data_IF_680423445068
#
_entry.id   IF_680423445068
#
_cell.length_a   1.000
_cell.length_b   1.000
_cell.length_c   1.000
_cell.angle_alpha   90.00
_cell.angle_beta   90.00
_cell.angle_gamma   90.00
#
_symmetry.space_group_name_H-M   'P 1'
#
loop_
_entity.id
_entity.type
_entity.pdbx_description
1 polymer ?
#
# COMPACT_ATOMS: atom_id res chain seq x y z
N UNK A 1 -12.98 -20.21 4.47
CA UNK A 1 -12.35 -19.02 5.14
C UNK A 1 -11.30 -18.28 4.24
N UNK A 2 -11.20 -16.53 3.77
CA UNK A 2 -10.94 -15.97 2.77
C UNK A 2 -9.51 -15.80 3.40
N UNK A 3 -8.15 -15.79 2.47
CA UNK A 3 -7.03 -15.72 2.80
C UNK A 3 -6.59 -14.29 2.23
N UNK A 4 -5.90 -13.43 3.37
CA UNK A 4 -5.19 -12.34 2.39
C UNK A 4 -3.31 -12.12 2.55
N UNK A 5 -3.15 -11.94 1.99
CA UNK A 5 -1.21 -11.92 1.37
C UNK A 5 -1.19 -10.64 2.27
N UNK A 6 0.05 -10.12 2.95
CA UNK A 6 0.56 -8.69 3.31
C UNK A 6 1.81 -8.85 2.76
N UNK A 7 2.33 -7.91 2.04
CA UNK A 7 4.01 -7.72 1.23
C UNK A 7 4.05 -6.87 2.68
N UNK A 8 5.22 -6.76 3.43
CA UNK A 8 5.86 -5.82 4.64
C UNK A 8 5.28 -6.33 5.56
N UNK A 9 4.40 -7.21 5.98
CA UNK A 9 4.02 -7.50 7.20
C UNK A 9 4.13 -7.21 8.80
N UNK A 10 5.48 -6.86 8.57
CA UNK A 10 6.28 -6.42 9.75
C UNK A 10 6.67 -4.75 9.57
N UNK A 11 5.74 -3.98 9.07
CA UNK A 11 5.88 -2.50 8.68
C UNK A 11 4.17 -2.11 9.55
N UNK A 12 3.95 -1.27 10.01
CA UNK A 12 3.42 -0.46 11.04
C UNK A 12 1.55 -0.97 10.94
N UNK A 13 1.65 -0.53 9.74
CA UNK A 13 0.16 -0.66 8.92
C UNK A 13 0.24 -2.26 8.73
N UNK A 14 1.19 -2.74 8.60
CA UNK A 14 0.82 -4.11 8.04
C UNK A 14 0.51 -5.34 9.02
N UNK A 15 1.02 -4.82 9.84
CA UNK A 15 0.98 -5.86 11.10
C UNK A 15 -0.35 -5.48 12.13
N UNK A 16 -0.12 -4.13 12.24
CA UNK A 16 -2.13 -3.88 12.72
C UNK A 16 -2.92 -4.62 11.99
N UNK A 17 -3.00 -4.13 10.66
CA UNK A 17 -3.88 -4.85 9.86
C UNK A 17 -4.31 -6.20 9.66
N UNK A 18 -2.73 -6.53 9.78
CA UNK A 18 -3.08 -8.19 10.00
C UNK A 18 -3.59 -8.71 10.74
N UNK A 19 -3.54 -8.24 12.17
CA UNK A 19 -4.47 -8.40 13.41
C UNK A 19 -5.89 -8.42 13.43
N UNK A 20 -6.02 -7.48 12.72
CA UNK A 20 -7.74 -7.05 12.35
C UNK A 20 -8.48 -7.68 11.78
N UNK A 21 -7.63 -8.58 10.59
CA UNK A 21 -8.07 -9.00 9.76
C UNK A 21 -8.30 -10.58 10.26
N UNK A 22 -6.97 -11.11 11.27
CA UNK A 22 -7.25 -12.34 12.17
C UNK A 22 -8.64 -12.54 12.85
N UNK A 23 -8.89 -11.54 13.75
CA UNK A 23 -9.70 -11.22 14.53
C UNK A 23 -10.89 -10.90 13.67
N UNK A 24 -11.38 -10.66 12.51
CA UNK A 24 -12.04 -10.80 11.62
C UNK A 24 -12.37 -12.31 10.92
N UNK A 25 -11.55 -13.37 11.26
CA UNK A 25 -11.42 -14.37 11.21
C UNK A 25 -10.81 -15.04 9.27
N UNK A 26 -10.07 -14.03 8.80
CA UNK A 26 -9.18 -13.99 7.76
C UNK A 26 -8.08 -14.97 8.26
N UNK A 27 -7.60 -15.99 7.30
CA UNK A 27 -6.29 -16.50 7.62
C UNK A 27 -5.06 -15.30 6.68
N UNK A 28 -4.24 -15.46 7.60
CA UNK A 28 -3.13 -14.03 7.19
C UNK A 28 -2.11 -14.72 6.94
N UNK A 29 -1.60 -14.43 6.02
CA UNK A 29 -0.52 -14.61 5.21
C UNK A 29 0.39 -13.21 5.18
N UNK A 30 1.69 -13.35 5.46
CA UNK A 30 2.71 -12.22 5.79
C UNK A 30 4.47 -12.47 4.91
N UNK A 31 4.21 -11.46 4.44
CA UNK A 31 5.93 -11.40 3.88
C UNK A 31 7.23 -10.23 5.04
N UNK A 32 7.84 -11.03 5.42
CA UNK A 32 9.51 -10.08 6.08
C UNK A 32 10.34 -10.29 5.46
N UNK A 33 11.40 -9.12 5.75
CA UNK A 33 12.64 -9.07 4.74
C UNK A 33 13.71 -9.51 5.74
N UNK A 34 13.94 -8.91 6.92
CA UNK A 34 14.94 -9.19 7.97
C UNK A 34 14.36 -9.66 9.43
N UNK A 35 13.39 -9.23 9.89
CA UNK A 35 13.00 -9.59 11.32
C UNK A 35 11.85 -10.14 11.32
N UNK A 36 11.58 -11.30 11.51
CA UNK A 36 10.72 -11.77 11.68
C UNK A 36 9.40 -11.05 13.23
N UNK A 37 8.69 -10.41 12.97
CA UNK A 37 7.38 -9.89 13.35
C UNK A 37 6.94 -10.57 14.92
N UNK A 38 6.82 -10.36 15.49
CA UNK A 38 6.30 -11.77 16.56
C UNK A 38 4.99 -10.82 17.48
N UNK A 39 4.59 -10.07 16.64
CA UNK A 39 3.39 -9.21 17.23
C UNK A 39 1.81 -9.90 16.50
N UNK A 40 2.20 -10.72 15.57
CA UNK A 40 1.23 -11.41 15.06
C UNK A 40 1.16 -12.98 14.90
N UNK A 41 1.01 -13.07 16.24
CA UNK A 41 1.11 -14.70 16.38
C UNK A 41 0.74 -15.58 15.42
N UNK A 42 -0.66 -15.53 14.92
CA UNK A 42 -1.59 -16.55 14.30
C UNK A 42 -1.40 -16.44 12.57
N UNK A 43 0.08 -15.27 12.11
CA UNK A 43 0.04 -14.96 10.84
C UNK A 43 0.66 -16.66 10.81
N UNK A 44 0.93 -16.90 9.40
CA UNK A 44 1.89 -17.58 8.26
C UNK A 44 2.89 -16.78 8.17
N UNK A 45 3.81 -16.50 8.42
CA UNK A 45 4.87 -15.42 8.31
C UNK A 45 6.15 -16.01 7.09
N UNK A 46 6.40 -15.70 6.32
CA UNK A 46 7.82 -16.14 5.31
C UNK A 46 8.39 -14.78 5.46
N UNK A 47 9.72 -15.53 5.73
CA UNK A 47 11.02 -14.54 4.85
C UNK A 47 10.89 -14.21 3.60
N UNK A 48 10.55 -12.97 3.13
CA UNK A 48 11.19 -12.64 1.48
C UNK A 48 11.24 -11.37 1.42
N UNK A 49 12.32 -11.10 0.84
CA UNK A 49 13.12 -9.72 0.45
C UNK A 49 12.35 -9.63 -0.67
N UNK A 50 11.23 -8.85 -1.06
CA UNK A 50 11.00 -8.59 -2.37
C UNK A 50 11.65 -7.72 -3.39
N UNK A 51 12.83 -7.17 -2.95
CA UNK A 51 13.57 -7.23 -4.19
C UNK A 51 14.80 -8.20 -4.44
N UNK A 52 14.51 -9.29 -4.29
CA UNK A 52 15.23 -10.83 -4.71
C UNK A 52 14.38 -11.48 -5.15
N UNK A 53 14.60 -11.84 -6.63
CA UNK A 53 13.43 -12.74 -7.37
C UNK A 53 13.88 -13.78 -7.30
N UNK A 54 15.18 -14.94 -6.46
CA UNK A 54 14.65 -15.82 -6.03
C UNK A 54 14.12 -15.88 -4.75
N UNK A 55 14.14 -15.06 -3.58
CA UNK A 55 13.67 -15.00 -2.63
C UNK A 55 11.76 -15.43 -2.82
N UNK A 56 11.28 -13.97 -3.87
CA UNK A 56 9.94 -14.14 -4.67
C UNK A 56 9.55 -15.57 -4.93
N UNK A 57 9.85 -16.20 -5.94
CA UNK A 57 9.75 -17.23 -6.62
C UNK A 57 9.63 -19.19 -5.29
N UNK A 58 10.58 -18.58 -4.53
CA UNK A 58 10.38 -19.42 -3.16
C UNK A 58 9.30 -19.69 -2.53
N UNK A 59 9.06 -18.72 -1.96
CA UNK A 59 7.44 -17.92 -1.49
C UNK A 59 6.50 -18.28 -2.50
N UNK A 60 6.44 -17.79 -3.27
CA UNK A 60 5.32 -18.64 -4.52
C UNK A 60 5.36 -19.71 -4.62
N UNK A 61 6.26 -20.50 -4.96
CA UNK A 61 6.38 -21.96 -4.83
C UNK A 61 5.87 -22.86 -3.74
N UNK A 62 6.24 -22.49 -2.60
CA UNK A 62 5.99 -22.82 -0.50
C UNK A 62 4.19 -22.44 -0.94
N UNK A 63 3.38 -21.27 -1.87
CA UNK A 63 2.49 -21.09 -1.19
C UNK A 63 2.00 -22.57 -2.16
N UNK A 64 2.43 -22.49 -3.45
CA UNK A 64 1.94 -23.53 -4.53
C UNK A 64 2.06 -24.66 -4.08
N UNK A 65 2.81 -25.24 -3.12
CA UNK A 65 3.33 -26.57 -2.54
C UNK A 65 1.88 -27.09 -1.67
N UNK A 66 1.74 -25.76 -0.87
CA UNK A 66 0.72 -25.74 0.12
C UNK A 66 -0.72 -25.76 -0.35
N UNK A 67 -0.98 -25.72 -1.38
CA UNK A 67 -2.49 -25.44 -2.39
C UNK A 67 -2.82 -24.15 -1.85
N UNK A 68 -2.03 -23.30 -1.32
CA UNK A 68 -2.76 -21.88 -0.83
C UNK A 68 -3.17 -21.12 -1.68
N UNK A 69 -4.31 -20.77 -2.20
CA UNK A 69 -4.89 -19.63 -2.83
C UNK A 69 -5.36 -18.24 -2.52
N UNK A 70 -5.39 -17.04 -2.68
CA UNK A 70 -5.11 -15.46 -2.09
C UNK A 70 -6.42 -15.12 -2.75
N UNK A 71 -7.24 -14.57 -1.75
CA UNK A 71 -8.50 -13.85 -2.09
C UNK A 71 -8.05 -11.87 -2.21
N UNK A 72 -7.21 -11.92 -1.39
CA UNK A 72 -6.54 -10.51 -1.01
C UNK A 72 -5.34 -10.20 -1.14
N UNK A 73 -4.54 -9.27 -1.35
CA UNK A 73 -3.30 -8.83 -1.40
C UNK A 73 -3.22 -7.37 -1.30
N UNK A 74 -2.49 -7.19 -0.09
CA UNK A 74 -2.44 -5.98 0.48
C UNK A 74 -1.02 -5.63 0.74
N UNK A 75 -0.72 -4.70 -0.02
CA UNK A 75 0.89 -3.96 0.04
C UNK A 75 1.30 -2.83 0.51
N UNK A 76 1.91 -3.23 2.53
CA UNK A 76 2.40 -2.26 3.20
C UNK A 76 4.24 -1.86 3.28
N UNK A 77 4.43 -2.52 1.84
CA UNK A 77 6.04 -2.19 1.33
C UNK A 77 6.23 -0.80 1.24
N UNK A 78 7.21 -0.11 1.57
CA UNK A 78 7.36 1.13 1.20
C UNK A 78 8.64 1.81 2.19
N UNK A 79 9.75 2.81 1.69
CA UNK A 79 10.64 4.00 2.31
C UNK A 79 10.40 4.95 1.71
N UNK A 80 10.43 6.13 2.15
CA UNK A 80 11.09 7.74 2.40
C UNK A 80 11.98 8.32 1.59
N UNK A 81 12.99 7.41 1.71
CA UNK A 81 14.45 7.24 1.68
C UNK A 81 14.43 7.15 0.50
N UNK A 82 15.88 7.96 -0.50
CA UNK A 82 16.38 8.98 0.22
C UNK A 82 15.74 10.33 0.32
N UNK A 83 15.61 11.01 0.77
CA UNK A 83 15.39 12.30 1.63
C UNK A 83 16.16 13.65 1.07
N UNK A 84 16.15 14.22 0.35
CA UNK A 84 16.81 15.27 -0.37
C UNK A 84 16.45 16.20 -1.49
N UNK A 85 17.03 17.01 -1.96
CA UNK A 85 16.91 17.51 -3.22
C UNK A 85 17.23 16.64 -4.71
N UNK A 86 16.38 16.66 -5.67
CA UNK A 86 16.35 15.06 -6.24
C UNK A 86 18.08 15.49 -6.91
N UNK A 87 19.00 16.52 -7.57
CA UNK A 87 19.83 16.79 -8.10
C UNK A 87 21.10 16.51 -6.48
N UNK A 88 20.82 16.70 -5.66
CA UNK A 88 21.67 16.36 -4.44
C UNK A 88 22.07 14.64 -3.86
N UNK A 89 20.86 14.22 -4.20
CA UNK A 89 20.88 12.49 -4.10
C UNK A 89 21.85 11.44 -4.39
N UNK A 90 21.78 10.87 -3.95
CA UNK A 90 22.62 9.75 -4.57
C UNK A 90 21.34 9.25 -5.50
N UNK A 91 21.77 8.62 -6.85
CA UNK A 91 20.69 8.18 -7.81
C UNK A 91 20.78 6.86 -7.57
N UNK A 92 21.69 6.47 -7.35
CA UNK A 92 21.72 4.76 -6.99
C UNK A 92 20.53 4.40 -5.67
N UNK A 93 20.92 5.08 -4.59
CA UNK A 93 19.66 5.09 -3.75
C UNK A 93 18.11 5.53 -4.17
N UNK A 94 18.55 6.75 -4.97
CA UNK A 94 17.44 6.82 -5.89
C UNK A 94 16.28 5.95 -6.19
N UNK A 95 17.56 5.13 -7.02
CA UNK A 95 16.81 3.84 -7.83
C UNK A 95 16.41 3.15 -7.05
N UNK A 96 17.47 2.43 -6.25
CA UNK A 96 16.67 1.53 -5.15
C UNK A 96 15.50 1.66 -4.68
N UNK A 97 15.05 2.93 -4.02
CA UNK A 97 13.90 3.57 -3.59
C UNK A 97 12.68 2.79 -4.73
N UNK A 98 13.05 3.26 -5.64
CA UNK A 98 11.80 3.22 -6.52
C UNK A 98 12.13 1.60 -6.98
N UNK A 99 12.46 1.11 -7.30
CA UNK A 99 12.49 0.03 -7.58
C UNK A 99 11.94 -1.12 -6.06
N UNK A 100 12.06 -0.60 -4.62
CA UNK A 100 11.49 -0.63 -3.77
C UNK A 100 9.62 -0.61 -3.40
N UNK A 101 9.50 0.50 -3.86
CA UNK A 101 8.38 0.96 -3.91
C UNK A 101 7.19 1.13 -5.03
N UNK A 102 7.92 0.95 -5.94
CA UNK A 102 7.01 0.43 -7.05
C UNK A 102 7.48 -0.98 -8.09
N UNK A 103 8.49 -1.22 -8.35
CA UNK A 103 9.10 -2.59 -9.63
C UNK A 103 8.62 -3.61 -8.65
N UNK A 104 9.41 -4.23 -7.34
CA UNK A 104 9.33 -5.35 -6.68
C UNK A 104 8.29 -5.27 -5.98
N UNK A 105 7.04 -4.38 -5.57
CA UNK A 105 5.93 -4.44 -5.02
C UNK A 105 4.63 -5.18 -6.37
N UNK A 106 4.85 -4.79 -7.42
CA UNK A 106 4.69 -5.55 -8.44
C UNK A 106 5.17 -6.85 -9.30
N UNK A 107 6.13 -7.13 -9.06
CA UNK A 107 6.71 -7.99 -9.35
C UNK A 107 6.24 -9.19 -8.22
N UNK A 108 6.06 -9.29 -7.17
CA UNK A 108 5.54 -10.05 -5.93
C UNK A 108 4.00 -10.33 -6.56
N UNK A 109 3.19 -9.52 -6.75
CA UNK A 109 2.21 -9.48 -7.20
C UNK A 109 1.76 -10.06 -8.63
N UNK A 110 2.54 -9.74 -9.76
CA UNK A 110 2.90 -10.75 -10.94
C UNK A 110 3.10 -12.11 -10.01
N UNK A 111 4.00 -12.63 -9.71
CA UNK A 111 3.98 -13.74 -9.78
C UNK A 111 2.78 -14.39 -8.70
N UNK A 112 2.53 -13.73 -7.85
CA UNK A 112 1.12 -14.34 -6.88
C UNK A 112 -0.55 -14.36 -7.84
N UNK A 113 -0.41 -13.67 -9.06
CA UNK A 113 -1.52 -14.21 -9.89
C UNK A 113 -2.19 -15.28 -10.17
N UNK A 114 -1.66 -16.39 -10.52
CA UNK A 114 -1.63 -17.52 -11.05
C UNK A 114 -2.08 -18.38 -9.95
N UNK A 115 -2.40 -17.92 -8.27
CA UNK A 115 -2.66 -18.25 -7.29
C UNK A 115 -3.57 -17.81 -6.69
N UNK A 116 -4.26 -16.64 -7.42
CA UNK A 116 -5.78 -16.70 -6.96
C UNK A 116 -6.64 -17.18 -6.80
N UNK A 117 -7.70 -17.21 -5.63
CA UNK A 117 -8.52 -18.38 -5.34
C UNK A 117 -9.90 -18.26 -6.36
N UNK A 118 -10.34 -17.11 -7.13
CA UNK A 118 -11.58 -17.07 -8.06
C UNK A 118 -11.73 -15.84 -8.82
N UNK A 119 -12.71 -14.95 -9.44
CA UNK A 119 -12.98 -14.20 -9.86
C UNK A 119 -13.34 -13.01 -9.26
N UNK A 120 -13.41 -12.68 -7.77
CA UNK A 120 -13.78 -11.49 -6.74
C UNK A 120 -12.01 -11.05 -5.76
N UNK A 121 -11.32 -11.28 -6.54
CA UNK A 121 -10.01 -11.13 -5.59
C UNK A 121 -9.54 -9.78 -5.62
N UNK A 122 -9.14 -9.78 -5.12
CA UNK A 122 -8.79 -7.62 -4.31
C UNK A 122 -7.60 -7.59 -4.24
N UNK A 123 -6.63 -6.48 -4.74
CA UNK A 123 -4.99 -5.74 -5.02
C UNK A 123 -5.31 -4.15 -3.93
N UNK A 124 -4.93 -4.46 -2.80
CA UNK A 124 -4.95 -2.80 -2.45
C UNK A 124 -3.43 -2.48 -2.05
N UNK A 125 -3.07 -1.61 -2.85
CA UNK A 125 -1.42 -0.76 -2.38
C UNK A 125 -1.57 0.02 -1.50
N UNK A 126 -0.66 1.09 -1.22
CA UNK A 126 -0.96 2.11 -0.36
C UNK A 126 -0.04 3.38 -1.62
N UNK A 127 -0.94 4.55 -1.68
CA UNK A 127 -0.88 5.65 -1.81
C UNK A 127 0.07 6.70 -0.96
N UNK A 128 0.95 7.42 -1.10
CA UNK A 128 1.41 8.67 -0.09
C UNK A 128 1.29 10.15 -0.54
N UNK A 129 2.14 10.63 -0.08
CA UNK A 129 2.26 12.02 -0.71
C UNK A 129 2.39 12.37 -1.43
N UNK A 130 2.19 13.64 -2.06
CA UNK A 130 3.13 14.05 -3.50
C UNK A 130 1.63 13.77 -4.71
N UNK A 131 0.54 13.31 -4.09
CA UNK A 131 -0.91 13.10 -5.56
C UNK A 131 -1.06 14.44 -5.57
N UNK A 132 -1.59 15.07 -4.99
CA UNK A 132 -2.07 15.87 -5.35
C UNK A 132 -1.29 17.82 -5.61
N UNK A 133 -0.14 17.64 -4.41
CA UNK A 133 0.99 18.69 -4.83
C UNK A 133 1.96 18.62 -4.50
N UNK A 134 3.53 19.18 -4.78
CA UNK A 134 4.11 18.69 -4.42
C UNK A 134 4.93 18.19 -2.97
N UNK A 135 5.79 17.29 -2.78
CA UNK A 135 6.01 16.48 -1.92
C UNK A 135 7.28 16.78 -2.33
N UNK A 136 7.91 17.86 -1.94
CA UNK A 136 9.44 18.49 -1.94
C UNK A 136 10.43 17.60 -1.24
N UNK A 137 11.78 17.11 -1.50
CA UNK A 137 12.44 16.38 -1.30
C UNK A 137 12.22 14.83 -1.09
N UNK A 138 11.42 14.74 -1.73
CA UNK A 138 10.67 12.98 -1.48
C UNK A 138 10.61 12.31 -3.09
N UNK A 139 11.56 12.94 -4.14
CA UNK A 139 11.17 12.24 -5.47
C UNK A 139 11.09 10.84 -5.59
N UNK A 140 12.03 10.47 -4.93
CA UNK A 140 11.89 8.23 -5.39
C UNK A 140 10.50 8.22 -5.12
N UNK A 141 10.33 8.79 -3.74
CA UNK A 141 8.84 8.18 -3.08
C UNK A 141 7.45 8.53 -3.74
N UNK A 142 7.81 9.71 -4.38
CA UNK A 142 6.66 10.52 -4.80
C UNK A 142 6.32 10.05 -6.10
N UNK A 143 7.30 10.03 -7.20
CA UNK A 143 7.36 8.82 -8.26
C UNK A 143 6.54 8.02 -8.15
N UNK A 144 7.33 6.93 -7.27
CA UNK A 144 6.65 5.71 -7.14
C UNK A 144 5.33 5.42 -6.76
N UNK A 145 4.29 5.78 -5.94
CA UNK A 145 3.37 6.47 -5.37
C UNK A 145 2.47 6.90 -6.68
N UNK A 146 2.83 8.08 -7.38
CA UNK A 146 1.78 7.88 -8.58
C UNK A 146 2.32 7.14 -9.49
N UNK A 147 3.03 6.66 -9.90
CA UNK A 147 3.43 5.16 -10.63
C UNK A 147 2.67 4.23 -10.36
N UNK A 148 2.55 3.51 -8.79
CA UNK A 148 1.40 2.53 -8.31
C UNK A 148 -0.26 3.46 -8.85
N UNK A 149 -0.67 4.28 -8.24
CA UNK A 149 -1.86 4.99 -8.55
C UNK A 149 -2.23 4.96 -10.56
N UNK A 150 -1.37 5.08 -11.51
CA UNK A 150 -1.26 4.91 -12.34
C UNK A 150 -1.67 3.24 -12.80
N UNK A 151 -0.61 2.39 -12.36
CA UNK A 151 -0.73 1.28 -12.14
C UNK A 151 -1.74 0.25 -11.95
N UNK A 152 -2.41 0.43 -10.67
CA UNK A 152 -3.27 0.46 -10.22
C UNK A 152 -4.58 0.56 -11.36
N UNK A 153 -5.05 1.14 -11.75
CA UNK A 153 -5.64 1.82 -12.92
C UNK A 153 -5.64 0.76 -13.87
N UNK A 154 -4.45 0.89 -14.18
CA UNK A 154 -3.93 -0.21 -15.62
C UNK A 154 -4.62 -1.55 -15.37
N UNK A 155 -3.98 -2.32 -14.29
CA UNK A 155 -4.79 -3.56 -13.65
C UNK A 155 -5.95 -3.80 -13.44
N UNK A 156 -6.64 -2.92 -13.14
CA UNK A 156 -8.10 -2.60 -13.15
C UNK A 156 -8.78 -2.78 -14.32
N UNK A 157 -8.24 -2.20 -15.35
CA UNK A 157 -8.81 -1.66 -17.11
C UNK A 157 -8.81 -2.76 -17.61
N UNK A 158 -7.58 -3.56 -17.50
CA UNK A 158 -6.98 -4.75 -18.49
C UNK A 158 -7.55 -6.24 -17.58
N UNK A 159 -7.85 -6.17 -16.16
CA UNK A 159 -8.46 -7.57 -16.04
C UNK A 159 -10.16 -7.42 -15.05
N UNK A 160 -10.60 -7.57 -15.50
CA UNK A 160 -12.25 -7.59 -15.27
C UNK A 160 -12.30 -8.02 -13.56
N UNK A 161 -12.07 -9.17 -13.72
CA UNK A 161 -12.16 -9.99 -12.76
C UNK A 161 -11.37 -9.68 -11.46
N UNK A 162 -10.80 -8.58 -11.25
CA UNK A 162 -9.72 -8.21 -10.21
C UNK A 162 -10.92 -6.80 -9.69
N UNK A 163 -10.75 -6.91 -8.55
CA UNK A 163 -10.63 -5.13 -7.96
C UNK A 163 -9.67 -4.59 -7.36
N UNK A 164 -8.97 -4.00 -8.35
CA UNK A 164 -7.27 -3.39 -7.73
C UNK A 164 -7.73 -2.11 -7.44
N UNK A 165 -7.60 -1.46 -6.16
CA UNK A 165 -7.80 -0.30 -5.58
C UNK A 165 -6.76 0.17 -4.88
N UNK A 166 -6.16 1.42 -4.56
CA UNK A 166 -4.69 2.41 -3.89
C UNK A 166 -5.58 2.92 -2.23
N UNK A 167 -5.17 3.47 -1.39
CA UNK A 167 -5.58 4.03 -0.40
C UNK A 167 -4.40 4.82 0.54
N UNK A 168 -5.03 6.16 0.60
CA UNK A 168 -4.05 7.46 0.84
C UNK A 168 -4.20 6.97 2.18
N UNK A 169 -3.60 6.53 3.48
CA UNK A 169 -3.98 6.11 4.84
C UNK A 169 -4.42 7.60 5.18
N UNK A 170 -3.11 8.58 4.95
CA UNK A 170 -3.42 9.82 5.97
C UNK A 170 -2.19 9.38 6.62
N UNK A 171 -1.93 10.98 7.44
CA UNK A 171 -0.89 11.00 9.01
C UNK A 171 -1.43 9.83 9.81
N UNK A 172 -0.45 8.66 9.72
CA UNK A 172 -0.09 7.91 10.76
C UNK A 172 0.90 7.73 11.15
N UNK A 173 0.94 7.75 12.62
CA UNK A 173 1.88 7.19 13.48
C UNK A 173 2.82 6.02 13.11
N UNK A 174 3.93 6.06 12.43
CA UNK A 174 4.57 4.89 12.04
C UNK A 174 5.82 5.02 12.09
N UNK A 175 6.62 3.96 12.01
CA UNK A 175 8.33 3.80 11.92
C UNK A 175 8.89 4.74 10.96
N UNK A 176 7.76 5.22 9.40
CA UNK A 176 8.24 6.01 8.39
C UNK A 176 8.38 6.98 8.60
N UNK A 177 8.37 7.71 9.97
CA UNK A 177 8.09 8.80 9.70
C UNK A 177 9.80 9.10 10.79
N UNK A 178 10.13 8.13 11.18
CA UNK A 178 11.68 8.03 11.89
C UNK A 178 12.68 8.09 10.46
N UNK A 179 12.34 7.94 9.53
CA UNK A 179 13.51 8.12 8.44
C UNK A 179 13.35 9.75 8.36
N UNK A 180 11.91 10.77 7.96
CA UNK A 180 11.63 12.02 7.88
C UNK A 180 12.46 12.87 9.10
N UNK A 181 12.81 11.90 10.47
CA UNK A 181 13.77 12.59 11.60
C UNK A 181 14.92 12.42 11.22
N UNK A 182 15.61 11.46 10.56
CA UNK A 182 17.06 11.37 10.35
C UNK A 182 17.41 11.76 8.97
N UNK A 183 16.58 12.26 8.61
CA UNK A 183 17.56 13.31 7.22
C UNK A 183 17.20 14.79 7.78
N UNK A 184 16.62 15.26 9.02
CA UNK A 184 17.09 16.09 9.76
C UNK A 184 16.29 17.19 8.63
N UNK A 185 17.50 18.48 8.47
CA UNK A 185 17.22 19.26 7.47
C UNK A 185 17.19 18.98 6.15
N UNK A 186 17.47 17.81 5.47
CA UNK A 186 17.01 17.62 4.36
C UNK A 186 15.87 17.42 3.88
N UNK A 187 14.80 16.71 5.18
CA UNK A 187 13.55 16.53 5.19
C UNK A 187 13.18 17.97 4.60
N UNK A 188 13.62 19.06 5.05
CA UNK A 188 13.02 20.84 4.72
C UNK A 188 11.92 20.63 5.33
N UNK A 189 10.68 21.57 4.92
CA UNK A 189 9.30 21.43 5.96
C UNK A 189 8.18 20.16 6.67
N UNK A 190 8.85 19.52 6.43
CA UNK A 190 8.40 18.55 6.98
C UNK A 190 8.85 17.64 7.48
N UNK A 191 10.37 17.94 7.91
CA UNK A 191 10.79 17.84 9.27
C UNK A 191 10.34 18.16 10.75
N UNK A 192 9.86 19.65 10.54
CA UNK A 192 9.76 20.55 11.38
C UNK A 192 7.70 19.58 11.48
N UNK A 193 7.14 19.72 10.53
CA UNK A 193 5.68 18.87 10.45
C UNK A 193 6.01 17.46 11.63
N UNK A 194 6.85 16.62 10.90
CA UNK A 194 7.28 14.95 11.72
C UNK A 194 6.96 15.30 13.30
N UNK A 195 8.10 16.29 12.83
CA UNK A 195 8.64 16.44 14.73
C UNK A 195 7.41 17.03 15.58
N UNK A 196 6.84 17.63 15.31
CA UNK A 196 5.28 18.37 15.92
C UNK A 196 4.19 17.42 15.87
N UNK A 197 4.10 16.60 15.16
CA UNK A 197 3.01 15.68 15.08
C UNK A 197 3.79 14.38 16.19
N UNK A 198 5.17 13.96 15.90
CA UNK A 198 5.40 12.73 17.30
C UNK A 198 5.33 13.18 18.35
N UNK A 199 5.54 14.21 18.54
CA UNK A 199 5.37 15.17 19.66
C UNK A 199 4.03 14.92 20.50
N UNK A 200 3.04 14.98 19.26
CA UNK A 200 1.28 15.43 20.06
C UNK A 200 1.02 13.67 20.50
N UNK A 201 -0.21 14.20 20.95
CA UNK A 201 -1.02 12.97 21.65
C UNK A 201 -1.60 12.79 20.60
N UNK A 202 -1.92 13.55 19.12
CA UNK A 202 -2.72 13.02 18.15
C UNK A 202 -1.64 12.01 17.58
N UNK A 203 -2.83 10.85 17.48
CA UNK A 203 -2.24 9.53 16.84
C UNK A 203 -2.57 9.52 15.22
N UNK A 204 -3.39 10.90 14.44
CA UNK A 204 -3.70 10.64 13.09
C UNK A 204 -4.19 9.47 13.01
N UNK A 205 -4.52 8.74 11.48
CA UNK A 205 -5.41 8.56 11.35
C UNK A 205 -4.73 7.02 12.06
N UNK A 206 -5.95 6.48 12.58
CA UNK A 206 -5.89 5.27 13.10
C UNK A 206 -6.08 3.62 12.44
N UNK A 207 -5.49 3.28 12.87
CA UNK A 207 -5.25 2.12 11.92
C UNK A 207 -6.87 0.88 11.92
N UNK A 208 -7.85 1.17 12.76
CA UNK A 208 -8.86 0.54 12.17
C UNK A 208 -9.86 1.82 11.41
N UNK A 209 -9.30 2.76 11.61
CA UNK A 209 -10.23 3.42 10.17
C UNK A 209 -9.65 3.31 9.01
N UNK A 210 -8.34 2.95 8.86
CA UNK A 210 -7.80 2.63 7.50
C UNK A 210 -8.04 1.10 7.06
N UNK A 211 -8.26 0.34 8.34
CA UNK A 211 -8.62 -1.29 8.04
C UNK A 211 -10.31 -1.58 6.94
N UNK A 212 -11.27 -0.29 8.18
CA UNK A 212 -12.44 -0.40 7.93
C UNK A 212 -12.69 0.14 6.41
N UNK A 213 -11.94 1.37 5.99
CA UNK A 213 -12.04 2.05 4.23
C UNK A 213 -11.42 0.69 3.18
N UNK A 214 -10.58 -0.56 3.62
CA UNK A 214 -10.17 -0.97 2.73
C UNK A 214 -11.55 -2.10 3.18
N UNK A 215 -11.93 -2.74 4.17
CA UNK A 215 -12.93 -3.63 4.19
C UNK A 215 -14.25 -3.31 3.33
N UNK A 216 -14.18 -2.17 3.09
CA UNK A 216 -15.38 -1.05 2.49
C UNK A 216 -14.71 -1.46 0.72
N UNK A 217 -13.81 -0.73 0.62
CA UNK A 217 -13.44 -1.08 -0.55
C UNK A 217 -13.37 -2.71 -1.57
N UNK A 218 -13.19 -3.65 -0.71
CA UNK A 218 -13.39 -4.89 -0.57
C UNK A 218 -15.22 -5.27 -1.17
N UNK A 219 -15.54 -4.81 -0.45
CA UNK A 219 -17.38 -5.45 0.15
C UNK A 219 -17.83 -4.78 -1.52
N UNK A 220 -16.95 -3.41 -1.89
CA UNK A 220 -17.96 -2.58 -2.96
C UNK A 220 -17.34 -3.48 -4.57
N UNK A 221 -18.61 -2.97 -4.93
CA UNK A 221 -18.44 -3.67 -6.85
C UNK A 221 -17.21 -2.91 -7.41
N UNK A 222 -16.18 -3.30 -8.50
CA UNK A 222 -15.33 -3.12 -9.13
C UNK A 222 -15.18 -1.64 -9.81
N UNK A 223 -16.91 -1.33 -10.69
CA UNK A 223 -17.11 -0.43 -11.33
C UNK A 223 -17.18 0.51 -9.59
N UNK A 224 -17.26 0.70 -8.49
CA UNK A 224 -17.25 1.98 -7.13
C UNK A 224 -15.56 2.20 -6.89
N UNK A 225 -15.21 0.84 -7.06
CA UNK A 225 -13.34 1.27 -6.49
C UNK A 225 -12.00 0.91 -7.05
N UNK A 226 -12.58 0.12 -8.25
CA UNK A 226 -11.69 -0.19 -9.29
C UNK A 226 -10.91 0.56 -10.00
N UNK A 227 -9.76 0.84 -9.83
CA UNK A 227 -8.73 1.78 -10.64
C UNK A 227 -8.30 2.64 -9.59
N UNK A 228 -8.92 3.47 -8.36
CA UNK A 228 -9.36 4.45 -7.88
C UNK A 228 -8.53 4.30 -6.46
N UNK A 229 -7.72 5.89 -6.62
CA UNK A 229 -7.36 6.26 -5.66
C UNK A 229 -8.10 6.81 -4.39
N UNK A 230 -8.20 6.57 -2.73
CA UNK A 230 -9.30 6.94 -2.14
C UNK A 230 -8.25 7.11 -1.17
N UNK A 231 -8.46 8.43 -0.66
CA UNK A 231 -7.50 9.10 0.86
C UNK A 231 -8.85 8.55 1.94
N UNK A 232 -8.26 7.99 2.94
CA UNK A 232 -8.68 7.33 4.48
C UNK A 232 -9.32 8.59 5.01
N UNK A 233 -9.09 9.43 4.89
CA UNK A 233 -9.53 10.75 5.93
C UNK A 233 -10.44 11.77 5.05
N UNK A 234 -10.09 11.92 3.90
CA UNK A 234 -10.67 13.29 3.03
C UNK A 234 -11.72 12.33 2.51
N UNK A 235 -12.04 11.60 1.87
CA UNK A 235 -12.84 11.18 1.47
C UNK A 235 -13.77 10.07 2.00
N UNK A 236 -15.69 10.66 1.79
CA UNK A 236 -16.74 10.00 2.45
C UNK A 236 -17.08 8.61 1.90
N UNK A 237 -15.79 7.51 1.81
CA UNK A 237 -16.35 6.65 1.35
C UNK A 237 -16.99 5.73 2.54
N UNK A 238 -18.01 4.49 1.93
CA UNK A 238 -18.95 4.52 3.25
C UNK A 238 -20.84 4.55 2.74
N UNK A 239 -20.56 6.28 1.84
CA UNK A 239 -22.02 6.82 1.93
C UNK A 239 -22.16 6.19 0.65
N UNK A 240 -23.92 6.39 0.65
CA UNK A 240 -24.41 6.19 -0.82
C UNK A 240 -24.15 7.33 -1.53
N UNK A 241 -24.09 8.45 -1.35
CA UNK A 241 -23.71 9.59 -2.08
C UNK A 241 -22.29 9.73 -3.13
N UNK A 242 -21.34 8.87 -2.15
CA UNK A 242 -19.96 8.48 -2.79
C UNK A 242 -20.26 7.70 -3.95
N UNK A 243 -20.59 6.97 -3.59
CA UNK A 243 -21.00 5.23 -4.32
C UNK A 243 -21.84 5.78 -5.31
N UNK A 244 -22.78 7.15 -5.64
CA UNK A 244 -23.63 7.37 -6.93
C UNK A 244 -22.54 8.24 -7.33
N UNK A 245 -21.87 8.97 -7.16
CA UNK A 245 -21.18 9.53 -7.63
C UNK A 245 -19.85 9.04 -8.43
N UNK A 246 -18.87 8.04 -7.90
CA UNK A 246 -18.37 7.29 -8.35
C UNK A 246 -18.79 6.17 -9.69
N UNK A 247 -19.72 6.28 -9.10
CA UNK A 247 -20.65 5.44 -10.78
C UNK A 247 -21.02 6.01 -11.54
N UNK A 248 -21.66 7.39 -11.58
CA UNK A 248 -21.34 8.38 -12.40
C UNK A 248 -20.55 9.13 -13.38
N UNK A 249 -19.35 9.12 -12.76
CA UNK A 249 -18.14 9.41 -13.00
C UNK A 249 -16.81 8.21 -12.81
N UNK A 250 -16.92 7.84 -14.22
CA UNK A 250 -15.76 6.57 -14.33
C UNK A 250 -14.30 7.71 -13.70
N UNK A 251 -14.13 8.69 -14.11
CA UNK A 251 -12.61 9.38 -14.60
C UNK A 251 -12.46 9.64 -12.81
N UNK A 252 -13.07 9.85 -11.94
CA UNK A 252 -13.13 10.30 -10.67
C UNK A 252 -12.21 9.48 -9.51
N UNK A 253 -11.44 9.88 -8.65
CA UNK A 253 -10.42 9.58 -7.96
C UNK A 253 -9.40 8.96 -8.58
N UNK A 254 -8.79 9.16 -10.31
CA UNK A 254 -8.05 8.17 -10.89
C UNK A 254 -7.14 10.02 -11.34
N UNK A 255 -6.31 9.45 -11.50
CA UNK A 255 -4.83 10.60 -12.26
C UNK A 255 -5.58 10.55 -14.06
N UNK A 256 -5.79 12.23 -13.69
CA UNK A 256 -6.72 12.81 -15.11
C UNK A 256 -5.91 14.46 -14.98
N UNK A 257 -6.05 14.72 -16.09
CA UNK A 257 -5.47 16.19 -16.12
C UNK A 257 -6.54 16.93 -16.32
N UNK A 258 -6.71 18.25 -15.39
CA UNK A 258 -7.55 19.12 -15.10
C UNK A 258 -7.63 20.03 -15.93
N UNK A 259 -9.01 19.93 -15.68
CA UNK A 259 -9.91 21.00 -16.58
C UNK A 259 -9.92 19.82 -18.23
N UNK A 260 -9.81 18.80 -18.42
CA UNK A 260 -10.06 18.17 -19.54
C UNK A 260 -11.76 17.93 -19.53
#
# INVERSE_FOLDING_TARGET
MKIIVILGINADIGSNLGNLFINDGYKVIGTYRKKKPTNIPKADIYKCDITKKKDIEKFVSTLKKKKIKWDIIFSSVGTSEPISKFFDTNFDIWRKSVNVNFISQLEVIHFLYKLRSGNKNSIILLAGGGTNNPFTNYSAYCVSKIALIKMCELIDDEYKNLNTFIIGPGFTKTKTHLETIKAGKKAGKNYLRVKKFLKSSNQGTSFKKIYECILWGIKESRKVTGGRNFSVVHDKWGTNRLKINLLNDTGKYKLRRFKN
#
